data_IF_134971357926
#
_entry.id   IF_134971357926
#
_cell.length_a   1.000
_cell.length_b   1.000
_cell.length_c   1.000
_cell.angle_alpha   90.00
_cell.angle_beta   90.00
_cell.angle_gamma   90.00
#
_symmetry.space_group_name_H-M   'P 1'
#
loop_
_entity.id
_entity.type
_entity.pdbx_description
1 polymer ?
#
# COMPACT_ATOMS: atom_id res chain seq x y z
N UNK A 1 -37.63 7.44 14.65
CA UNK A 1 -36.11 7.57 14.98
C UNK A 1 -35.47 6.33 13.85
N UNK A 2 -35.39 6.62 12.92
CA UNK A 2 -35.46 5.93 11.60
C UNK A 2 -34.51 4.38 11.69
N UNK A 3 -35.13 3.44 11.35
CA UNK A 3 -34.20 2.16 11.20
C UNK A 3 -32.52 1.99 10.39
N UNK A 4 -32.33 3.09 9.44
CA UNK A 4 -31.34 3.56 8.51
C UNK A 4 -30.66 3.61 9.40
N UNK A 5 -30.55 4.12 10.49
CA UNK A 5 -29.20 4.85 11.17
C UNK A 5 -28.90 3.61 12.12
N UNK A 6 -30.00 2.51 12.68
CA UNK A 6 -29.27 1.48 13.14
C UNK A 6 -28.54 0.40 12.49
N UNK A 7 -28.68 0.03 11.08
CA UNK A 7 -28.34 -0.34 10.15
C UNK A 7 -26.68 -0.10 9.71
N UNK A 8 -26.40 1.17 9.39
CA UNK A 8 -25.04 1.88 9.41
C UNK A 8 -24.03 1.66 10.58
N UNK A 9 -24.70 1.95 11.74
CA UNK A 9 -23.72 1.22 13.06
C UNK A 9 -23.73 -0.10 13.25
N UNK A 10 -24.16 -0.81 12.59
CA UNK A 10 -23.95 -2.52 12.59
C UNK A 10 -22.81 -2.65 11.68
N UNK A 11 -22.99 -2.11 10.56
CA UNK A 11 -21.82 -2.41 9.83
C UNK A 11 -20.33 -1.61 10.42
N UNK A 12 -20.71 -0.30 10.75
CA UNK A 12 -19.54 -0.07 10.99
C UNK A 12 -18.62 -0.77 11.93
N UNK A 13 -19.51 -1.20 13.26
CA UNK A 13 -19.21 -1.98 14.76
C UNK A 13 -18.44 -2.74 14.04
N UNK A 14 -19.25 -4.16 13.38
CA UNK A 14 -18.52 -5.38 12.18
C UNK A 14 -17.37 -4.92 11.88
N UNK A 15 -17.06 -3.79 11.29
CA UNK A 15 -15.66 -3.62 10.84
C UNK A 15 -14.51 -3.39 11.84
N UNK A 16 -15.31 -2.68 12.84
CA UNK A 16 -13.83 -2.35 13.70
C UNK A 16 -13.95 -3.61 14.70
N UNK A 17 -14.76 -4.07 14.80
CA UNK A 17 -14.35 -6.06 15.09
C UNK A 17 -13.55 -7.01 14.04
N UNK A 18 -13.64 -6.65 13.05
CA UNK A 18 -12.89 -7.28 11.93
C UNK A 18 -11.11 -6.79 12.27
N UNK A 19 -11.30 -5.34 12.15
CA UNK A 19 -9.86 -4.39 11.92
C UNK A 19 -9.33 -5.35 13.40
N UNK A 20 -9.60 -5.29 14.89
CA UNK A 20 -9.76 -5.57 15.82
C UNK A 20 -8.95 -7.05 15.86
N UNK A 21 -9.59 -7.61 15.14
CA UNK A 21 -9.22 -8.97 14.86
C UNK A 21 -7.36 -9.40 14.25
N UNK A 22 -7.44 -8.69 12.90
CA UNK A 22 -6.64 -8.22 12.34
C UNK A 22 -5.18 -8.16 12.80
N UNK A 23 -5.55 -6.82 13.46
CA UNK A 23 -4.55 -6.19 14.37
C UNK A 23 -3.95 -7.30 15.83
N UNK A 24 -4.66 -8.28 15.77
CA UNK A 24 -4.55 -8.84 17.22
C UNK A 24 -3.66 -10.16 16.87
N UNK A 25 -4.00 -11.03 15.36
CA UNK A 25 -3.56 -11.75 14.36
C UNK A 25 -2.20 -11.61 13.78
N UNK A 26 -1.69 -10.21 13.41
CA UNK A 26 -1.10 -9.38 13.00
C UNK A 26 0.17 -9.29 13.86
N UNK A 27 0.15 -8.84 15.00
CA UNK A 27 1.19 -8.66 16.78
C UNK A 27 1.71 -9.69 16.61
N UNK A 28 0.65 -10.72 16.15
CA UNK A 28 1.68 -12.64 16.80
C UNK A 28 2.28 -12.47 15.90
N UNK A 29 2.42 -12.17 14.79
CA UNK A 29 3.47 -12.31 13.51
C UNK A 29 4.77 -11.30 13.09
N UNK A 30 4.37 -10.35 13.40
CA UNK A 30 5.18 -9.37 12.66
C UNK A 30 6.25 -8.77 14.60
N UNK A 31 7.50 -8.39 14.15
CA UNK A 31 8.14 -7.62 15.18
C UNK A 31 7.33 -6.65 15.43
N UNK A 32 7.73 -5.88 16.66
CA UNK A 32 6.63 -4.57 17.44
C UNK A 32 7.52 -3.45 16.84
N UNK A 33 8.27 -3.29 15.76
CA UNK A 33 8.53 -2.26 15.04
C UNK A 33 7.74 -2.00 13.93
N UNK A 34 7.86 -3.39 13.40
CA UNK A 34 6.82 -3.30 11.94
C UNK A 34 5.62 -3.58 12.44
N UNK A 35 4.70 -4.09 13.72
CA UNK A 35 3.71 -4.16 13.61
C UNK A 35 2.92 -2.25 13.83
N UNK A 36 4.14 -1.62 14.73
CA UNK A 36 3.81 -0.15 15.18
C UNK A 36 3.50 0.51 13.74
N UNK A 37 4.36 0.67 12.77
CA UNK A 37 4.55 0.43 11.23
C UNK A 37 2.92 0.72 10.61
N UNK A 38 2.72 -0.79 10.70
CA UNK A 38 1.10 -1.29 9.90
C UNK A 38 0.26 -0.28 11.00
N UNK A 39 0.20 -0.55 12.03
CA UNK A 39 -0.45 0.61 12.28
C UNK A 39 -0.80 1.70 12.53
N UNK A 40 0.70 2.67 12.00
CA UNK A 40 0.65 4.08 11.51
C UNK A 40 0.11 4.04 9.73
N UNK A 41 0.35 3.19 9.27
CA UNK A 41 -0.01 2.64 7.54
C UNK A 41 -2.07 3.15 7.63
N UNK A 42 -1.94 1.77 8.42
CA UNK A 42 -3.81 2.04 8.65
C UNK A 42 -4.29 3.22 8.60
N UNK A 43 -3.34 3.49 10.15
CA UNK A 43 -4.43 4.51 10.46
C UNK A 43 -3.96 6.49 9.32
N UNK A 44 -3.10 6.22 8.63
CA UNK A 44 -2.61 7.42 7.72
C UNK A 44 -3.33 7.45 6.75
N UNK A 45 -3.51 5.72 5.93
CA UNK A 45 -4.49 5.21 5.00
C UNK A 45 -6.02 5.68 5.05
N UNK A 46 -6.53 5.46 6.37
CA UNK A 46 -8.03 5.60 6.94
C UNK A 46 -8.19 7.39 6.90
N UNK A 47 -7.52 8.03 7.23
CA UNK A 47 -7.33 9.42 7.15
C UNK A 47 -7.57 9.80 6.01
N UNK A 48 -6.77 9.51 4.72
CA UNK A 48 -6.29 10.14 3.79
C UNK A 48 -7.65 9.15 2.77
N UNK A 49 -8.54 8.35 3.15
CA UNK A 49 -9.30 7.70 2.14
C UNK A 49 -10.93 8.61 2.98
N UNK A 50 -10.92 9.23 4.09
CA UNK A 50 -11.88 9.74 4.46
C UNK A 50 -11.52 11.13 3.60
N UNK A 51 -10.34 11.82 3.05
CA UNK A 51 -10.18 13.01 2.86
C UNK A 51 -10.25 13.16 1.25
N UNK A 52 -10.43 11.78 0.56
CA UNK A 52 -9.95 11.62 -0.75
C UNK A 52 -11.09 11.05 -1.53
N UNK A 53 -12.64 10.71 -0.42
CA UNK A 53 -13.09 10.28 -0.79
C UNK A 53 -13.28 8.47 -1.91
N UNK A 54 -12.20 7.91 -0.64
CA UNK A 54 -12.11 6.46 -1.07
C UNK A 54 -12.76 5.41 0.23
N UNK A 55 -13.00 4.38 0.10
CA UNK A 55 -13.55 3.33 1.32
C UNK A 55 -12.52 3.60 2.16
N UNK A 56 -13.07 3.91 3.18
CA UNK A 56 -12.18 3.41 4.41
C UNK A 56 -11.60 2.85 4.51
N UNK A 57 -12.90 1.25 5.00
CA UNK A 57 -12.19 0.10 5.48
C UNK A 57 -11.84 -0.71 4.38
N UNK A 58 -11.85 -0.43 3.40
CA UNK A 58 -10.41 -1.10 2.35
C UNK A 58 -8.99 -0.54 2.78
N UNK A 59 -9.07 0.39 2.69
CA UNK A 59 -7.86 1.46 3.16
C UNK A 59 -7.09 1.11 4.27
N UNK A 60 -8.03 0.91 5.53
CA UNK A 60 -7.57 0.50 6.60
C UNK A 60 -6.97 -0.74 6.49
N UNK A 61 -7.78 -2.05 5.68
CA UNK A 61 -7.50 -3.61 5.76
C UNK A 61 -5.98 -3.42 5.03
N UNK A 62 -5.92 -2.80 4.01
CA UNK A 62 -4.54 -2.97 3.31
C UNK A 62 -3.87 -2.25 3.73
N UNK A 63 -3.86 -0.92 4.36
CA UNK A 63 -2.67 -0.24 5.40
C UNK A 63 -2.35 -1.20 6.46
N UNK A 64 -3.50 -2.18 7.30
CA UNK A 64 -2.79 -2.99 8.09
C UNK A 64 -1.78 -4.31 7.78
N UNK A 65 -2.40 -4.63 6.68
CA UNK A 65 -1.85 -6.05 5.70
C UNK A 65 -0.47 -5.50 4.81
N UNK A 66 -0.63 -4.72 4.54
CA UNK A 66 0.43 -4.35 3.64
C UNK A 66 1.69 -5.23 3.94
N UNK A 67 2.38 -5.26 5.11
CA UNK A 67 3.72 -5.79 5.51
C UNK A 67 3.77 -7.11 5.57
N UNK A 68 2.28 -7.79 6.11
CA UNK A 68 2.64 -9.02 6.45
C UNK A 68 3.02 -10.23 5.63
N UNK A 69 3.80 -9.93 4.49
CA UNK A 69 4.79 -11.21 4.03
C UNK A 69 5.84 -10.74 3.88
N UNK A 70 5.91 -9.51 4.52
CA UNK A 70 7.79 -8.69 4.85
C UNK A 70 9.02 -9.49 5.45
N UNK A 71 7.97 -10.58 6.25
CA UNK A 71 9.86 -10.61 7.07
C UNK A 71 9.58 -12.53 6.46
N UNK A 72 8.90 -12.76 5.47
CA UNK A 72 9.15 -14.36 4.96
C UNK A 72 10.62 -14.28 4.42
N UNK A 73 11.38 -15.48 4.69
CA UNK A 73 12.28 -16.17 3.83
C UNK A 73 12.31 -15.73 1.77
N UNK A 74 13.29 -15.51 1.51
CA UNK A 74 13.41 -15.57 -0.03
C UNK A 74 12.99 -16.43 -1.02
N UNK A 75 12.88 -18.21 -0.58
CA UNK A 75 12.46 -18.95 -0.97
C UNK A 75 10.51 -18.81 -0.98
N UNK A 76 10.27 -18.19 0.46
CA UNK A 76 8.93 -18.55 0.49
C UNK A 76 8.16 -16.90 -0.64
N UNK A 77 8.99 -16.18 -0.17
CA UNK A 77 8.54 -14.81 -0.86
C UNK A 77 8.47 -15.15 -3.00
N UNK A 78 9.25 -15.72 -3.20
CA UNK A 78 9.37 -16.56 -4.66
C UNK A 78 8.22 -17.36 -4.94
N UNK A 79 8.22 -17.96 -4.50
CA UNK A 79 6.86 -19.49 -4.11
C UNK A 79 6.11 -18.65 -4.47
N UNK A 80 5.65 -17.85 -3.11
CA UNK A 80 4.51 -17.48 -3.30
C UNK A 80 3.97 -16.50 -4.72
N UNK A 81 4.63 -15.42 -4.63
CA UNK A 81 4.82 -14.95 -5.79
C UNK A 81 4.65 -15.36 -7.37
N UNK A 82 4.74 -16.72 -7.61
CA UNK A 82 5.03 -17.49 -8.60
C UNK A 82 3.35 -18.43 -8.73
N UNK A 83 2.78 -18.53 -7.14
CA UNK A 83 1.44 -18.99 -7.43
C UNK A 83 0.43 -17.82 -7.55
N UNK A 84 0.62 -16.71 -7.33
CA UNK A 84 -0.25 -15.52 -7.50
C UNK A 84 -0.14 -15.42 -9.11
N UNK A 85 -1.80 -15.09 -9.33
CA UNK A 85 -1.90 -15.41 -11.00
C UNK A 85 -2.02 -14.07 -11.13
N UNK A 86 -1.36 -13.61 -12.74
CA UNK A 86 -1.21 -12.73 -12.97
C UNK A 86 -0.79 -11.49 -12.20
N UNK A 87 0.09 -11.55 -11.85
CA UNK A 87 1.21 -10.68 -10.88
C UNK A 87 2.09 -9.59 -11.48
N UNK A 88 2.12 -9.50 -12.67
CA UNK A 88 3.07 -8.91 -13.33
C UNK A 88 4.58 -8.45 -12.96
N UNK A 89 4.94 -8.80 -11.89
CA UNK A 89 6.27 -9.00 -11.34
C UNK A 89 7.32 -10.03 -11.93
N UNK A 90 8.57 -10.05 -12.32
CA UNK A 90 9.18 -11.25 -12.19
C UNK A 90 9.23 -12.29 -11.02
N UNK A 91 8.98 -12.98 -10.76
CA UNK A 91 9.50 -13.54 -9.34
C UNK A 91 10.62 -14.04 -8.85
N UNK A 92 11.43 -14.25 -10.21
CA UNK A 92 13.06 -14.14 -10.68
C UNK A 92 13.74 -12.99 -10.00
N UNK A 93 13.14 -11.74 -10.17
CA UNK A 93 13.60 -10.24 -9.51
C UNK A 93 14.98 -10.92 -8.57
N UNK A 94 15.87 -10.04 -9.11
CA UNK A 94 17.19 -9.88 -8.38
C UNK A 94 17.41 -9.44 -6.91
N UNK A 95 16.02 -9.10 -6.77
CA UNK A 95 15.46 -7.98 -4.86
C UNK A 95 14.19 -9.09 -4.76
N UNK A 96 14.43 -9.71 -4.41
CA UNK A 96 13.27 -11.45 -3.94
C UNK A 96 12.00 -10.09 -2.77
N UNK A 97 12.95 -9.33 -1.49
CA UNK A 97 12.01 -8.43 -0.91
C UNK A 97 11.08 -8.19 -1.62
N UNK A 98 11.05 -6.90 -2.85
CA UNK A 98 9.84 -6.68 -3.31
C UNK A 98 8.47 -7.46 -3.34
N UNK A 99 9.05 -9.24 -3.41
CA UNK A 99 8.10 -9.97 -3.84
C UNK A 99 6.70 -9.51 -2.61
N UNK A 100 7.25 -9.39 -1.81
CA UNK A 100 6.09 -9.24 -0.12
C UNK A 100 4.94 -8.74 -0.55
N UNK A 101 4.75 -8.12 -1.24
CA UNK A 101 3.39 -7.42 -1.66
C UNK A 101 2.69 -8.46 -2.17
N UNK A 102 3.05 -9.20 -3.61
CA UNK A 102 2.50 -10.48 -3.40
C UNK A 102 1.91 -11.53 -2.35
N UNK A 103 3.12 -12.12 -1.93
CA UNK A 103 3.14 -12.72 -1.27
C UNK A 103 2.09 -12.06 -0.13
N UNK A 104 1.99 -11.25 0.00
CA UNK A 104 1.12 -10.36 1.22
C UNK A 104 -0.14 -10.58 1.01
N UNK A 105 -0.23 -10.52 -0.12
CA UNK A 105 -1.44 -9.93 -0.66
C UNK A 105 -2.77 -11.61 -0.55
N UNK A 106 -1.17 -12.73 -1.09
CA UNK A 106 -1.73 -13.94 -1.08
C UNK A 106 -2.10 -14.15 0.31
N UNK A 107 -1.53 -14.10 1.65
CA UNK A 107 -1.59 -14.22 2.97
C UNK A 107 -2.80 -13.72 3.49
N UNK A 108 -3.43 -12.05 3.37
CA UNK A 108 -4.29 -11.54 3.57
C UNK A 108 -5.44 -12.48 3.19
N UNK A 109 -5.58 -12.71 2.18
CA UNK A 109 -6.55 -13.94 1.43
C UNK A 109 -6.74 -15.15 2.32
N UNK A 110 -5.56 -16.37 2.39
CA UNK A 110 -5.30 -17.70 3.48
C UNK A 110 -5.32 -17.34 4.50
N UNK A 111 -4.82 -16.15 5.18
CA UNK A 111 -4.96 -16.34 6.70
C UNK A 111 -5.61 -15.63 7.96
N UNK A 112 -5.71 -14.60 6.72
CA UNK A 112 -6.66 -13.01 7.53
C UNK A 112 -8.40 -13.28 7.02
N UNK A 113 -8.30 -13.73 5.82
CA UNK A 113 -9.97 -14.19 5.30
C UNK A 113 -10.43 -12.90 4.44
N UNK A 114 -9.23 -12.18 3.93
CA UNK A 114 -9.61 -11.35 2.94
C UNK A 114 -10.07 -11.77 1.27
N UNK A 115 -10.97 -11.41 1.11
CA UNK A 115 -12.24 -11.17 -0.45
C UNK A 115 -12.06 -10.32 -0.74
N UNK A 116 -12.07 -9.52 -0.89
CA UNK A 116 -12.33 -7.57 -1.10
C UNK A 116 -10.97 -7.67 -2.29
N UNK A 117 -10.80 -7.74 -3.55
CA UNK A 117 -10.30 -7.76 -4.55
C UNK A 117 -9.01 -6.40 -4.61
N UNK A 118 -10.36 -5.13 -3.90
CA UNK A 118 -9.33 -3.62 -3.69
C UNK A 118 -8.50 -3.42 -2.86
N UNK A 119 -8.68 -4.41 -1.77
CA UNK A 119 -7.76 -4.58 -0.72
C UNK A 119 -6.81 -5.20 -0.82
N UNK A 120 -6.80 -6.81 -1.57
CA UNK A 120 -5.33 -7.74 -1.71
C UNK A 120 -4.99 -6.88 -3.75
N UNK A 121 -5.14 -6.05 -4.28
CA UNK A 121 -4.61 -4.89 -4.82
C UNK A 121 -3.77 -3.51 -4.15
N UNK A 122 -4.52 -3.24 -3.56
CA UNK A 122 -3.75 -2.17 -2.61
C UNK A 122 -2.28 -2.76 -2.23
N UNK A 123 -2.40 -4.02 -1.66
CA UNK A 123 -1.46 -5.06 -0.96
C UNK A 123 -0.10 -5.11 -1.52
N UNK A 124 -0.79 -5.71 -2.88
CA UNK A 124 0.03 -6.16 -4.41
C UNK A 124 1.19 -5.01 -4.43
N UNK A 125 0.63 -3.76 -4.85
CA UNK A 125 0.97 -3.07 -5.60
C UNK A 125 1.59 -2.06 -4.94
N UNK A 126 1.76 -1.74 -3.08
CA UNK A 126 2.11 -0.92 -2.38
C UNK A 126 3.81 -0.49 -2.82
N UNK A 127 4.50 -1.51 -2.86
CA UNK A 127 6.03 -1.80 -2.78
C UNK A 127 6.86 -0.63 -4.16
N UNK A 128 6.24 -0.63 -4.96
CA UNK A 128 6.80 -0.27 -6.17
C UNK A 128 5.69 0.72 -7.63
N UNK A 129 4.45 0.41 -6.76
CA UNK A 129 3.47 1.15 -7.38
C UNK A 129 2.96 0.17 -8.69
N UNK A 130 1.99 0.10 -9.75
CA UNK A 130 1.90 0.05 -11.25
C UNK A 130 0.77 1.11 -11.71
N UNK A 131 1.01 1.02 -13.31
CA UNK A 131 -0.20 1.83 -13.88
C UNK A 131 -1.67 1.29 -13.38
N UNK A 132 -2.50 2.13 -13.78
CA UNK A 132 -3.77 1.62 -13.51
C UNK A 132 -4.30 1.21 -12.09
N UNK A 133 -3.46 1.63 -11.12
CA UNK A 133 -3.64 1.84 -9.66
C UNK A 133 -4.99 2.74 -9.32
N UNK A 134 -5.75 2.12 -8.38
CA UNK A 134 -6.79 2.51 -8.18
C UNK A 134 -6.63 3.70 -7.06
N UNK A 135 -7.51 4.89 -6.37
CA UNK A 135 -7.63 5.65 -5.14
C UNK A 135 -7.11 4.94 -4.08
N UNK A 136 -7.41 4.29 -3.88
CA UNK A 136 -7.31 2.88 -2.58
C UNK A 136 -5.94 2.18 -2.46
N UNK A 137 -5.64 1.88 -3.93
CA UNK A 137 -3.94 1.32 -4.01
C UNK A 137 -2.90 2.62 -3.72
N UNK A 138 -3.40 3.60 -3.94
CA UNK A 138 -2.56 5.16 -3.92
C UNK A 138 -2.56 5.42 -2.76
N UNK A 139 -3.49 5.22 -2.25
CA UNK A 139 -3.83 6.12 -1.00
C UNK A 139 -2.63 4.95 0.07
N UNK A 140 -3.32 3.62 0.05
CA UNK A 140 -2.24 2.77 0.66
C UNK A 140 -0.51 2.51 0.74
N UNK A 141 -0.31 2.69 -1.00
CA UNK A 141 0.94 3.11 -1.39
C UNK A 141 2.08 4.71 -0.68
N UNK A 142 0.94 5.93 -1.10
CA UNK A 142 1.45 6.56 -0.07
C UNK A 142 1.51 6.71 1.51
N UNK A 143 0.57 6.46 1.97
CA UNK A 143 0.44 5.80 3.73
C UNK A 143 1.45 5.21 4.02
N UNK A 144 1.98 4.25 2.96
CA UNK A 144 3.20 3.65 3.48
C UNK A 144 4.52 4.50 3.70
N UNK A 145 4.68 5.39 2.84
CA UNK A 145 5.82 6.63 2.25
C UNK A 145 5.68 7.87 3.94
N UNK A 146 4.90 7.77 4.05
CA UNK A 146 4.36 9.26 5.36
C UNK A 146 3.63 9.05 6.83
N UNK A 147 3.39 7.94 6.94
CA UNK A 147 2.85 7.48 8.09
C UNK A 147 3.93 8.26 9.55
N UNK A 148 3.26 8.53 10.75
CA UNK A 148 3.75 9.19 11.80
C UNK A 148 5.53 9.03 11.83
N UNK A 149 5.78 7.41 12.10
CA UNK A 149 6.76 6.83 12.03
C UNK A 149 7.97 6.33 11.33
N UNK A 150 7.82 7.42 10.18
CA UNK A 150 8.51 7.17 9.17
C UNK A 150 9.49 8.48 9.57
N UNK A 151 10.63 8.38 9.20
CA UNK A 151 11.54 9.90 9.75
C UNK A 151 12.75 9.54 8.71
N UNK A 152 12.48 9.92 7.32
CA UNK A 152 14.05 10.44 6.32
C UNK A 152 13.97 11.76 5.85
N UNK A 153 14.90 11.90 5.00
CA UNK A 153 14.99 13.35 4.15
C UNK A 153 14.28 13.51 3.32
N UNK A 154 13.07 14.39 3.43
CA UNK A 154 11.90 14.72 2.26
C UNK A 154 10.81 14.23 3.32
N UNK A 155 10.81 13.20 3.93
CA UNK A 155 9.23 12.67 4.12
C UNK A 155 8.36 13.52 5.00
N UNK A 156 8.82 14.89 5.98
CA UNK A 156 8.00 16.41 5.96
C UNK A 156 7.38 16.58 4.69
N UNK A 157 8.44 17.63 3.97
CA UNK A 157 7.72 18.00 2.51
C UNK A 157 6.50 16.59 1.41
N UNK A 158 7.16 15.14 1.73
CA UNK A 158 5.63 14.52 1.24
C UNK A 158 4.44 14.40 2.14
N UNK A 159 4.53 14.66 3.28
CA UNK A 159 2.89 14.91 3.85
C UNK A 159 2.39 16.47 3.30
N UNK A 160 2.95 17.41 3.42
CA UNK A 160 2.60 18.84 2.91
C UNK A 160 2.22 18.46 1.22
N UNK A 161 2.96 17.84 0.75
CA UNK A 161 2.41 17.75 -1.13
C UNK A 161 1.11 16.27 -0.93
N UNK A 162 1.36 15.69 0.49
CA UNK A 162 -0.17 14.69 0.44
C UNK A 162 -1.30 16.00 1.01
N UNK A 163 -1.14 16.33 1.43
CA UNK A 163 -1.90 17.80 1.38
C UNK A 163 -2.50 18.42 0.21
N UNK A 164 -1.71 18.58 -0.90
CA UNK A 164 -2.28 18.90 -2.36
C UNK A 164 -2.92 18.08 -2.74
N UNK A 165 -2.72 16.63 -2.78
CA UNK A 165 -3.41 15.41 -3.33
C UNK A 165 -2.61 14.35 -3.15
N UNK A 166 -3.01 12.89 -3.01
CA UNK A 166 -2.98 11.57 -3.03
C UNK A 166 -1.39 11.76 -4.87
N UNK A 167 -2.09 11.76 -5.35
CA UNK A 167 -0.99 11.47 -6.76
C UNK A 167 0.05 12.17 -6.96
N UNK A 168 -0.04 13.88 -6.73
CA UNK A 168 1.07 14.93 -6.47
C UNK A 168 2.44 14.44 -5.70
N UNK A 169 1.77 13.51 -4.09
CA UNK A 169 2.87 13.22 -3.25
C UNK A 169 3.07 11.92 -3.71
N UNK A 170 2.16 11.15 -4.21
CA UNK A 170 2.79 9.30 -4.68
C UNK A 170 3.57 9.72 -5.70
N UNK A 171 3.91 10.35 -6.61
CA UNK A 171 4.58 10.84 -7.73
C UNK A 171 6.12 11.06 -6.77
N UNK A 172 5.94 12.43 -6.18
CA UNK A 172 7.12 12.44 -5.31
C UNK A 172 7.65 11.90 -4.95
N UNK A 173 7.00 10.99 -3.57
CA UNK A 173 7.62 9.80 -3.20
C UNK A 173 8.50 8.95 -4.31
N UNK A 174 7.64 8.79 -5.19
CA UNK A 174 8.10 7.60 -6.16
C UNK A 174 9.53 8.31 -6.61
N UNK A 175 9.43 9.48 -7.65
CA UNK A 175 10.78 9.87 -7.75
C UNK A 175 12.07 9.95 -6.99
N UNK A 176 11.94 10.54 -5.70
CA UNK A 176 12.66 10.53 -4.62
C UNK A 176 13.03 8.64 -4.47
N UNK A 177 12.27 7.72 -4.46
CA UNK A 177 12.70 6.78 -3.65
C UNK A 177 13.59 6.07 -5.03
N UNK A 178 13.09 6.26 -6.25
CA UNK A 178 13.97 5.86 -7.76
C UNK A 178 15.39 6.61 -7.77
N UNK A 179 15.57 8.00 -7.24
CA UNK A 179 16.15 8.69 -6.91
C UNK A 179 17.81 8.01 -6.32
N UNK A 180 16.88 7.78 -4.53
CA UNK A 180 17.54 7.16 -3.45
C UNK A 180 18.49 5.71 -4.02
N UNK A 181 17.37 5.12 -4.38
CA UNK A 181 17.43 3.40 -5.37
C UNK A 181 19.32 3.37 -6.02
N UNK A 182 18.85 4.23 -7.41
CA UNK A 182 20.07 4.72 -8.28
C UNK A 182 21.15 5.14 -7.50
N UNK A 183 21.28 5.78 -6.45
CA UNK A 183 22.23 6.56 -5.79
C UNK A 183 23.41 5.33 -5.18
N UNK A 184 22.40 4.56 -4.18
CA UNK A 184 22.79 4.21 -3.15
C UNK A 184 23.08 2.63 -4.10
N UNK A 185 22.41 1.65 -4.62
CA UNK A 185 22.35 0.82 -5.54
C UNK A 185 23.29 0.41 -7.06
N UNK A 186 22.89 1.50 -7.45
CA UNK A 186 23.63 1.88 -9.06
C UNK A 186 23.21 0.36 -9.76
N UNK A 187 24.21 -0.61 -10.64
CA UNK A 187 24.25 -1.74 -11.41
C UNK A 187 22.84 -2.61 -10.92
N UNK A 188 22.97 -2.50 -9.43
CA UNK A 188 22.32 -3.24 -8.63
C UNK A 188 21.17 -2.96 -8.10
N UNK A 189 20.46 -2.06 -9.33
CA UNK A 189 19.16 -1.91 -8.34
C UNK A 189 18.07 -2.35 -9.55
N UNK A 190 16.90 -3.00 -9.03
CA UNK A 190 15.94 -3.62 -9.95
C UNK A 190 15.39 -3.13 -11.23
N UNK A 191 15.87 -3.52 -12.21
CA UNK A 191 15.55 -2.49 -13.24
C UNK A 191 13.77 -2.62 -13.75
N UNK A 192 13.03 -3.66 -13.00
CA UNK A 192 11.58 -4.03 -13.54
C UNK A 192 11.00 -3.01 -12.51
N UNK A 193 11.73 -3.18 -11.08
CA UNK A 193 10.99 -2.21 -10.02
C UNK A 193 10.98 -0.76 -10.75
N UNK A 194 12.11 -0.29 -10.68
CA UNK A 194 12.02 1.12 -11.21
C UNK A 194 11.39 1.29 -12.88
N UNK A 195 11.32 0.39 -13.42
CA UNK A 195 10.59 0.78 -14.46
C UNK A 195 8.60 0.67 -13.82
N UNK A 196 8.41 -0.44 -13.24
CA UNK A 196 6.91 -0.02 -12.70
C UNK A 196 7.04 1.50 -11.98
N UNK A 197 7.62 1.98 -11.26
CA UNK A 197 7.23 3.16 -10.44
C UNK A 197 7.84 4.38 -11.46
N UNK A 198 8.38 4.18 -12.27
CA UNK A 198 8.74 5.03 -13.75
C UNK A 198 7.06 5.42 -14.34
N UNK A 199 6.60 4.22 -14.60
CA UNK A 199 5.51 4.07 -15.53
C UNK A 199 3.77 4.71 -14.69
N UNK A 200 3.89 4.44 -13.62
CA UNK A 200 2.98 5.26 -12.51
C UNK A 200 3.58 6.37 -12.73
N UNK A 201 4.50 7.32 -12.23
CA UNK A 201 4.58 8.33 -12.58
C UNK A 201 4.53 8.98 -13.90
N UNK A 202 4.37 8.59 -15.00
CA UNK A 202 4.82 9.28 -16.27
C UNK A 202 2.95 8.98 -16.40
N UNK A 203 2.55 7.95 -15.87
CA UNK A 203 0.91 8.11 -15.74
C UNK A 203 0.23 9.35 -15.23
N UNK A 204 0.45 9.47 -13.87
CA UNK A 204 0.20 10.34 -12.75
C UNK A 204 0.40 11.82 -13.65
N UNK A 205 2.11 12.35 -14.47
CA UNK A 205 1.75 13.68 -15.22
C UNK A 205 0.93 13.49 -16.17
N UNK A 206 0.81 12.33 -16.66
CA UNK A 206 -0.31 12.73 -18.23
C UNK A 206 -2.08 13.09 -17.89
N UNK A 207 -2.05 12.57 -16.72
CA UNK A 207 -3.42 13.04 -16.52
C UNK A 207 -3.66 14.04 -15.72
N UNK A 208 -2.89 14.71 -15.00
CA UNK A 208 -2.47 16.12 -14.39
C UNK A 208 -2.22 17.27 -15.49
N UNK A 209 -1.53 16.70 -16.60
CA UNK A 209 -1.59 17.97 -17.91
C UNK A 209 -2.97 17.68 -18.77
N UNK A 210 -3.65 16.32 -18.53
CA UNK A 210 -5.18 16.45 -19.32
C UNK A 210 -6.29 17.03 -18.46
N UNK A 211 -5.56 17.53 -16.97
CA UNK A 211 -6.87 17.96 -16.63
C UNK A 211 -8.04 16.74 -15.76
N UNK A 212 -7.76 15.35 -16.21
CA UNK A 212 -8.68 14.90 -15.48
C UNK A 212 -7.98 14.22 -14.06
N UNK A 213 -8.55 15.36 -13.71
CA UNK A 213 -8.36 15.17 -11.76
C UNK A 213 -9.26 14.03 -10.87
N UNK A 214 -8.78 13.01 -10.20
CA UNK A 214 -9.73 12.83 -8.87
C UNK A 214 -9.52 13.88 -8.04
N UNK A 215 -10.10 14.81 -8.64
CA UNK A 215 -10.57 15.95 -7.16
C UNK A 215 -11.61 15.33 -6.15
N UNK A 216 -10.94 15.10 -5.52
CA UNK A 216 -12.11 13.91 -4.05
C UNK A 216 -11.39 15.34 -2.97
#
# INVERSE_FOLDING_TARGET
MTTRGQGVRRVELAQEMALDRIREALKARLSAPRFAHSVGVEMTARDMARRFGADEYVCAVAGLLHDCGRDLDEHTLRRMAREAKGSGIDADTPNAVLLHGWAGARIAAIDFGVDDPRVLSAIEHHTTGAPGMSIEDRIVCLADFIEPGRDFPGVSHLRELAGQGVDFALAAALEDSMSYIVSHRGADADPAALARSRALVEEIKKSQEAGEFTVG
#
